data_IF_480701665559
#
_entry.id   IF_480701665559
#
_cell.length_a   1.000
_cell.length_b   1.000
_cell.length_c   1.000
_cell.angle_alpha   90.00
_cell.angle_beta   90.00
_cell.angle_gamma   90.00
#
_symmetry.space_group_name_H-M   'P 1'
#
loop_
_entity.id
_entity.type
_entity.pdbx_description
1 polymer ?
#
# COMPACT_ATOMS: atom_id res chain seq x y z
N UNK A 1 -5.59 17.15 16.67
CA UNK A 1 -5.48 17.34 14.96
C UNK A 1 -3.72 17.67 14.95
N UNK A 2 -3.69 17.09 13.67
CA UNK A 2 -2.26 17.71 13.11
C UNK A 2 -2.36 19.42 13.27
N UNK A 3 -1.38 20.48 13.44
CA UNK A 3 -1.28 21.89 13.02
C UNK A 3 -1.26 22.26 12.00
N UNK A 4 -0.88 21.18 10.85
CA UNK A 4 -0.99 21.06 9.66
C UNK A 4 -1.37 20.16 8.71
N UNK A 5 -2.39 20.31 7.99
CA UNK A 5 -3.01 18.91 7.01
C UNK A 5 -1.63 18.82 6.00
N UNK A 6 -1.11 17.38 5.89
CA UNK A 6 -0.09 17.40 5.08
C UNK A 6 -0.79 17.18 3.39
N UNK A 7 -0.20 17.33 2.46
CA UNK A 7 -0.38 17.04 1.18
C UNK A 7 -0.52 15.84 0.97
N UNK A 8 0.51 15.05 1.34
CA UNK A 8 1.63 13.74 1.17
C UNK A 8 2.08 12.97 2.13
N UNK A 9 1.79 11.86 2.23
CA UNK A 9 1.79 11.26 3.83
C UNK A 9 2.60 10.54 2.99
N UNK A 10 4.20 10.12 3.86
CA UNK A 10 5.42 9.54 3.42
C UNK A 10 5.29 8.51 4.30
N UNK A 11 5.55 7.21 3.49
CA UNK A 11 5.41 5.78 4.36
C UNK A 11 6.79 4.79 4.24
N UNK A 12 7.60 4.54 5.30
CA UNK A 12 8.65 3.62 5.22
C UNK A 12 7.85 2.37 5.49
N UNK A 13 8.17 0.69 4.15
CA UNK A 13 7.48 -0.16 4.47
C UNK A 13 8.64 -1.16 3.95
N UNK A 14 8.58 -2.59 4.86
CA UNK A 14 9.19 -3.57 4.69
C UNK A 14 8.56 -4.03 3.14
N UNK A 15 9.87 -5.00 2.01
CA UNK A 15 9.26 -5.52 1.29
C UNK A 15 7.47 -6.79 1.51
N UNK A 16 7.78 -7.10 2.14
CA UNK A 16 6.47 -8.11 2.95
C UNK A 16 5.26 -7.11 2.82
N UNK A 17 5.02 -6.13 3.70
CA UNK A 17 4.40 -5.79 3.32
C UNK A 17 4.00 -4.52 2.48
N UNK A 18 4.70 -4.52 1.67
CA UNK A 18 4.48 -3.55 0.31
C UNK A 18 3.03 -4.47 0.10
N UNK A 19 3.27 -5.93 -0.52
CA UNK A 19 2.02 -6.34 -0.78
C UNK A 19 0.95 -6.22 -0.22
N UNK A 20 0.60 -5.81 1.03
CA UNK A 20 -0.44 -5.62 1.54
C UNK A 20 -0.97 -3.96 1.40
N UNK A 21 0.08 -3.04 1.26
CA UNK A 21 -0.23 -2.15 1.13
C UNK A 21 -1.09 -1.68 -0.54
N UNK A 22 -0.04 -2.38 -1.49
CA UNK A 22 -0.68 -2.72 -2.72
C UNK A 22 -2.10 -2.87 -2.78
N UNK A 23 -2.51 -3.87 -2.25
CA UNK A 23 -3.78 -4.62 -2.19
C UNK A 23 -5.19 -3.11 -1.84
N UNK A 24 -4.26 -2.84 -0.62
CA UNK A 24 -5.38 -1.45 -0.28
C UNK A 24 -5.45 -0.36 -1.57
N UNK A 25 -4.17 -0.22 -2.43
CA UNK A 25 -4.78 0.44 -3.26
C UNK A 25 -5.25 0.44 -4.67
N UNK A 26 -5.51 -0.93 -4.59
CA UNK A 26 -6.27 -2.26 -5.88
C UNK A 26 -7.56 -1.85 -5.33
N UNK A 27 -7.51 -1.74 -4.05
CA UNK A 27 -9.70 -2.57 -3.66
C UNK A 27 -10.30 -1.70 -4.37
N UNK A 28 -9.87 -0.38 -4.51
CA UNK A 28 -11.25 0.67 -4.72
C UNK A 28 -11.27 0.31 -6.06
N UNK A 29 -10.17 0.64 -7.52
CA UNK A 29 -10.57 0.58 -8.63
C UNK A 29 -10.04 -0.58 -9.39
N UNK A 30 -9.88 -1.60 -8.41
CA UNK A 30 -9.10 -2.95 -9.55
C UNK A 30 -7.83 -2.51 -10.02
N UNK A 31 -7.67 -3.59 -11.32
CA UNK A 31 -6.52 -3.31 -11.91
C UNK A 31 -5.16 -3.18 -11.70
N UNK A 32 -4.10 -2.79 -12.67
CA UNK A 32 -2.63 -2.91 -12.39
C UNK A 32 -2.50 -1.88 -11.46
N UNK A 33 -1.50 -2.55 -10.14
CA UNK A 33 -0.58 -1.82 -9.85
C UNK A 33 0.49 -1.05 -10.28
N UNK A 34 0.81 -0.16 -11.18
CA UNK A 34 2.05 0.64 -12.08
C UNK A 34 2.61 1.86 -11.13
N UNK A 35 4.00 1.53 -10.90
CA UNK A 35 4.75 2.48 -10.79
C UNK A 35 6.06 2.71 -12.02
N UNK A 36 6.80 3.97 -11.40
CA UNK A 36 7.58 4.55 -12.77
C UNK A 36 8.43 4.89 -11.53
N UNK A 37 9.76 4.68 -11.18
CA UNK A 37 10.88 5.40 -10.28
C UNK A 37 12.03 5.53 -11.22
N UNK A 38 13.10 6.36 -10.86
CA UNK A 38 14.59 6.47 -10.95
C UNK A 38 15.40 6.35 -9.49
N UNK A 39 16.63 5.71 -9.61
CA UNK A 39 17.43 5.51 -7.95
C UNK A 39 17.82 7.16 -7.66
N UNK A 40 17.99 8.08 -8.91
CA UNK A 40 18.03 9.49 -8.56
C UNK A 40 17.59 10.27 -7.47
N UNK A 41 16.17 9.93 -7.43
CA UNK A 41 15.08 10.82 -6.98
C UNK A 41 14.12 9.88 -6.49
N UNK A 42 14.47 8.78 -5.50
CA UNK A 42 13.28 7.75 -5.55
C UNK A 42 12.21 8.83 -4.27
N UNK A 43 12.98 9.00 -3.00
CA UNK A 43 11.81 9.60 -2.24
C UNK A 43 11.16 11.33 -2.69
N UNK A 44 11.93 12.41 -3.43
CA UNK A 44 11.35 13.34 -3.48
C UNK A 44 10.62 13.11 -4.78
N UNK A 45 10.81 12.69 -5.79
CA UNK A 45 10.12 12.10 -6.90
C UNK A 45 8.81 11.35 -6.96
N UNK A 46 8.85 10.14 -6.77
CA UNK A 46 8.06 9.35 -6.26
C UNK A 46 7.74 8.67 -5.12
N UNK A 47 7.75 9.38 -4.04
CA UNK A 47 6.92 9.28 -2.42
C UNK A 47 6.63 10.31 -2.46
N UNK A 48 6.62 11.40 -3.16
CA UNK A 48 6.22 13.08 -2.81
C UNK A 48 5.69 14.01 -4.03
N UNK A 49 6.84 14.28 -4.66
CA UNK A 49 5.97 15.14 -5.87
C UNK A 49 5.03 13.92 -6.75
N UNK A 50 5.10 13.05 -7.51
CA UNK A 50 4.22 11.84 -7.86
C UNK A 50 2.90 11.68 -7.56
N UNK A 51 2.40 11.14 -6.34
CA UNK A 51 1.44 11.02 -5.35
C UNK A 51 0.73 12.43 -5.49
N UNK A 52 1.23 13.66 -4.94
CA UNK A 52 0.98 14.72 -5.22
C UNK A 52 0.11 15.41 -6.37
N UNK A 53 0.89 15.32 -7.55
CA UNK A 53 0.10 15.57 -8.75
C UNK A 53 -0.64 14.63 -9.72
N UNK A 54 -0.20 12.86 -9.30
CA UNK A 54 -1.30 12.08 -10.02
C UNK A 54 -2.56 11.79 -9.01
N UNK A 55 -3.58 12.00 -10.44
CA UNK A 55 -5.09 12.10 -9.55
C UNK A 55 -5.46 10.57 -10.36
N UNK A 56 -5.08 9.89 -10.71
CA UNK A 56 -5.25 8.41 -11.02
C UNK A 56 -5.45 7.54 -10.25
N UNK A 57 -4.10 7.63 -9.82
CA UNK A 57 -3.11 6.66 -8.49
C UNK A 57 -4.03 6.74 -7.10
N UNK A 58 -3.74 5.89 -6.45
CA UNK A 58 -4.31 6.13 -4.90
C UNK A 58 -3.41 6.20 -4.11
N UNK A 59 -2.22 5.51 -4.27
CA UNK A 59 -1.13 5.47 -3.98
C UNK A 59 0.20 5.09 -4.75
N UNK A 60 1.43 5.46 -4.74
CA UNK A 60 2.79 5.43 -5.45
C UNK A 60 3.68 4.22 -4.29
N UNK A 61 4.60 3.74 -4.98
CA UNK A 61 5.43 2.77 -4.07
C UNK A 61 6.53 3.31 -5.07
N UNK A 62 8.18 3.31 -4.29
CA UNK A 62 9.47 3.70 -4.93
C UNK A 62 10.81 3.28 -4.12
N UNK A 63 11.63 2.91 -4.71
CA UNK A 63 12.81 2.57 -3.60
C UNK A 63 13.65 4.03 -2.99
N UNK A 64 13.89 3.86 -2.13
CA UNK A 64 14.54 4.67 -1.36
C UNK A 64 16.11 5.60 -2.21
N UNK A 65 16.19 6.41 -2.76
CA UNK A 65 17.54 6.58 -3.05
C UNK A 65 18.85 6.45 -2.41
N UNK A 66 19.62 6.79 -2.95
CA UNK A 66 20.91 7.06 -2.02
C UNK A 66 21.06 8.07 -1.42
N UNK A 67 20.50 9.56 -1.53
CA UNK A 67 20.62 10.53 -1.17
C UNK A 67 19.54 10.23 0.43
N UNK A 68 18.39 9.34 0.13
CA UNK A 68 17.23 9.14 0.82
C UNK A 68 18.31 8.21 2.06
N UNK A 69 18.64 7.06 1.50
CA UNK A 69 19.61 6.66 2.31
C UNK A 69 20.63 6.78 3.29
N UNK A 70 21.77 7.72 2.92
CA UNK A 70 22.62 8.46 2.93
C UNK A 70 22.69 9.85 4.15
N UNK A 71 21.23 10.44 3.95
CA UNK A 71 21.33 11.67 4.49
C UNK A 71 19.82 11.58 5.54
N UNK A 72 18.73 11.08 4.94
CA UNK A 72 17.21 10.91 5.44
C UNK A 72 17.21 9.49 5.91
N UNK A 73 18.29 8.56 6.77
CA UNK A 73 18.34 7.21 7.74
C UNK A 73 17.44 6.44 6.73
N UNK A 74 16.90 6.16 5.67
CA UNK A 74 16.12 5.21 5.01
C UNK A 74 17.04 3.78 5.52
N UNK A 75 16.75 2.66 5.24
CA UNK A 75 17.24 1.82 5.44
C UNK A 75 17.30 0.62 4.28
N UNK A 76 18.15 -0.36 4.58
CA UNK A 76 18.35 -1.37 2.85
C UNK A 76 17.23 -2.04 2.71
N UNK A 77 16.35 -2.26 4.22
CA UNK A 77 14.86 -3.30 3.43
C UNK A 77 13.77 -2.49 3.76
N UNK A 78 13.56 -0.94 3.30
CA UNK A 78 12.71 -0.41 3.42
C UNK A 78 12.58 0.65 1.83
N UNK A 79 11.31 0.09 1.58
CA UNK A 79 10.76 0.53 0.46
C UNK A 79 9.62 2.04 0.88
N UNK A 80 9.32 3.14 0.03
CA UNK A 80 8.36 3.94 0.33
C UNK A 80 7.19 3.94 -0.44
N UNK A 81 6.31 3.92 0.39
CA UNK A 81 4.71 4.37 -0.65
C UNK A 81 5.26 6.30 -0.09
N UNK A 82 4.33 6.80 -1.45
CA UNK A 82 3.83 7.92 -0.84
C UNK A 82 2.00 8.12 -1.38
N UNK A 83 1.15 8.75 -0.91
CA UNK A 83 0.11 8.58 -0.32
C UNK A 83 -0.54 10.21 -0.35
N UNK A 84 -1.73 10.84 -0.96
CA UNK A 84 -2.25 12.27 -0.96
C UNK A 84 -3.01 11.53 -0.15
N UNK A 85 -3.03 13.08 0.61
CA UNK A 85 -4.20 13.31 1.74
C UNK A 85 -5.40 12.62 1.65
N UNK A 86 -6.55 13.10 0.67
CA UNK A 86 -7.48 12.88 0.48
C UNK A 86 -7.77 11.27 -0.08
N UNK A 87 -6.87 10.91 -0.45
CA UNK A 87 -6.89 9.04 -0.48
C UNK A 87 -6.49 8.70 0.27
N UNK A 88 -5.79 8.85 1.50
CA UNK A 88 -5.77 8.10 2.24
C UNK A 88 -6.27 6.98 3.31
N UNK A 89 -7.82 7.90 3.99
CA UNK A 89 -8.68 7.07 4.01
C UNK A 89 -9.09 6.02 2.98
N UNK A 90 -9.33 5.91 1.90
CA UNK A 90 -9.59 5.06 0.92
C UNK A 90 -8.37 4.15 0.69
N UNK A 91 -7.20 4.40 0.57
CA UNK A 91 -5.94 3.44 1.15
C UNK A 91 -6.02 2.52 2.14
N UNK A 92 -6.29 2.71 3.53
CA UNK A 92 -6.89 2.54 4.60
C UNK A 92 -7.76 1.41 4.55
N UNK A 93 -8.82 1.74 4.39
CA UNK A 93 -10.07 1.06 3.65
C UNK A 93 -9.99 -0.21 3.20
N UNK A 94 -9.04 -0.19 2.12
CA UNK A 94 -8.53 -1.24 0.62
C UNK A 94 -7.81 -1.90 1.80
N UNK A 95 -7.17 -1.69 2.52
CA UNK A 95 -6.29 -2.22 2.80
C UNK A 95 -6.76 -3.37 4.20
N UNK A 96 -7.42 -2.65 5.28
CA UNK A 96 -8.90 -2.81 5.84
C UNK A 96 -9.60 -4.11 5.56
N UNK A 97 -10.12 -3.59 4.13
CA UNK A 97 -11.15 -4.50 3.90
C UNK A 97 -10.63 -6.35 2.89
N UNK A 98 -9.47 -5.64 2.38
CA UNK A 98 -8.54 -6.88 2.07
C UNK A 98 -8.04 -7.83 2.47
N UNK A 99 -7.69 -7.14 4.20
CA UNK A 99 -7.76 -8.13 5.13
C UNK A 99 -8.69 -8.83 5.63
N UNK A 100 -9.71 -8.42 6.20
CA UNK A 100 -11.19 -9.27 6.37
C UNK A 100 -11.68 -10.59 5.58
N UNK A 101 -11.19 -10.41 4.63
CA UNK A 101 -11.51 -10.78 2.71
C UNK A 101 -10.52 -12.15 2.51
N UNK A 102 -9.20 -12.41 3.30
CA UNK A 102 -8.10 -13.61 3.56
C UNK A 102 -6.73 -12.83 2.93
N UNK A 103 -6.21 -12.13 2.14
CA UNK A 103 -5.00 -11.23 1.78
C UNK A 103 -4.39 -10.53 3.35
N UNK A 104 -4.88 -11.17 4.35
CA UNK A 104 -3.82 -10.84 5.36
C UNK A 104 -2.71 -10.77 5.52
N UNK A 105 -2.32 -9.74 6.31
CA UNK A 105 -0.55 -9.96 6.25
C UNK A 105 0.02 -9.79 7.99
N UNK A 106 0.75 -10.24 8.69
CA UNK A 106 1.49 -11.18 7.81
C UNK A 106 1.07 -12.72 7.28
N UNK A 107 1.87 -13.09 6.47
CA UNK A 107 1.20 -14.63 6.58
C UNK A 107 1.00 -15.48 7.30
N UNK A 108 0.63 -16.54 7.64
CA UNK A 108 0.24 -17.54 8.13
C UNK A 108 1.76 -18.44 9.06
N UNK A 109 2.18 -19.18 7.53
CA UNK A 109 3.21 -19.64 7.85
C UNK A 109 4.53 -18.70 8.35
N UNK A 110 4.61 -17.65 8.21
CA UNK A 110 5.36 -16.97 9.09
C UNK A 110 5.36 -16.08 10.64
N UNK A 111 4.13 -16.67 10.93
CA UNK A 111 3.70 -16.39 12.46
C UNK A 111 3.76 -17.60 13.13
N UNK A 112 4.57 -17.52 14.46
CA UNK A 112 4.54 -19.36 15.28
C UNK A 112 3.49 -19.32 16.10
N UNK A 113 2.33 -19.19 14.98
CA UNK A 113 0.98 -19.57 15.21
C UNK A 113 0.39 -21.48 14.72
N UNK A 114 -0.61 -21.94 15.20
CA UNK A 114 -0.98 -22.97 15.32
C UNK A 114 -1.82 -22.67 13.88
N UNK A 115 -2.24 -21.52 14.01
CA UNK A 115 -3.33 -20.79 13.56
C UNK A 115 -2.79 -20.67 11.60
N UNK A 116 -3.14 -21.49 11.18
CA UNK A 116 -2.55 -21.20 9.63
C UNK A 116 -3.40 -20.80 8.82
N UNK A 117 -4.66 -20.29 9.28
CA UNK A 117 -5.55 -19.48 7.98
C UNK A 117 -6.06 -18.61 8.60
N UNK A 118 -5.56 -17.69 7.32
CA UNK A 118 -5.98 -16.01 7.37
C UNK A 118 -7.50 -15.63 7.09
N UNK A 119 -8.02 -16.66 6.34
CA UNK A 119 -9.17 -16.95 5.72
C UNK A 119 -10.24 -16.47 7.45
N UNK A 120 -10.78 -14.90 7.43
CA UNK A 120 -11.49 -14.94 8.30
C UNK A 120 -12.94 -15.37 7.91
N UNK A 121 -13.89 -15.91 8.56
CA UNK A 121 -15.24 -16.55 8.64
C UNK A 121 -15.68 -16.47 7.55
N UNK A 122 -15.89 -17.74 6.31
CA UNK A 122 -16.89 -17.01 5.09
C UNK A 122 -17.74 -16.94 5.34
N UNK A 123 -18.34 -15.71 4.84
CA UNK A 123 -19.73 -15.12 5.34
C UNK A 123 -20.47 -15.67 4.06
N UNK A 124 -21.79 -16.35 4.53
CA UNK A 124 -22.83 -16.46 3.46
C UNK A 124 -22.60 -16.04 2.14
N UNK A 125 -22.52 -14.38 2.20
CA UNK A 125 -22.30 -13.68 1.00
C UNK A 125 -21.45 -14.33 0.14
N UNK A 126 -21.75 -14.33 -1.35
CA UNK A 126 -20.56 -14.98 -2.50
C UNK A 126 -19.30 -13.97 -2.43
N UNK A 127 -18.18 -14.61 -3.21
CA UNK A 127 -17.22 -14.15 -3.68
C UNK A 127 -16.92 -12.36 -4.32
N UNK A 128 -18.00 -12.88 -5.20
CA UNK A 128 -18.38 -11.82 -6.73
C UNK A 128 -19.13 -10.65 -5.95
N UNK A 129 -19.75 -10.56 -4.86
CA UNK A 129 -20.57 -9.49 -4.03
C UNK A 129 -19.75 -9.35 -3.34
N UNK A 130 -18.39 -9.70 -2.12
CA UNK A 130 -17.41 -9.42 -1.68
C UNK A 130 -16.60 -8.24 -2.20
N UNK A 131 -16.50 -9.15 -3.27
CA UNK A 131 -15.06 -8.17 -4.36
C UNK A 131 -15.31 -8.03 -5.53
N UNK A 132 -16.37 -7.20 -6.34
CA UNK A 132 -17.11 -7.53 -7.51
C UNK A 132 -16.26 -6.25 -8.79
N UNK A 133 -14.86 -5.88 -8.05
CA UNK A 133 -13.40 -5.52 -9.08
C UNK A 133 -12.71 -6.24 -9.34
N UNK A 134 -12.83 -7.80 -8.35
CA UNK A 134 -11.61 -8.28 -8.45
C UNK A 134 -11.39 -9.56 -9.59
N UNK A 135 -12.41 -9.64 -10.52
CA UNK A 135 -13.21 -10.42 -11.91
C UNK A 135 -12.98 -9.91 -12.93
N UNK A 136 -13.06 -8.24 -13.19
CA UNK A 136 -13.20 -7.70 -14.28
C UNK A 136 -11.30 -7.68 -14.42
N UNK A 137 -10.71 -8.87 -15.46
CA UNK A 137 -10.16 -8.80 -16.51
C UNK A 137 -10.47 -10.07 -17.35
#
# INVERSE_FOLDING_TARGET
ELEVEPDVIVIAVTPGRCNKAMDGAMWYKGGDFSTHFSNGCGICAFATAKPYIDRDAVAHITFPCHGARRFGGWRDDELAYGVRIDQFDIWVKGMENTFKTGHSYPIPHQLNSQLRESHHVITETPYEELYPYCIQH
#
